data_IF_786942852671
#
_entry.id   IF_786942852671
#
_cell.length_a   1.000
_cell.length_b   1.000
_cell.length_c   1.000
_cell.angle_alpha   90.00
_cell.angle_beta   90.00
_cell.angle_gamma   90.00
#
_symmetry.space_group_name_H-M   'P 1'
#
loop_
_entity.id
_entity.type
_entity.pdbx_description
1 polymer ?
#
# COMPACT_ATOMS: atom_id res chain seq x y z
N UNK A 1 5.53 -55.92 28.94
CA UNK A 1 5.23 -54.44 28.65
C UNK A 1 6.10 -53.81 27.79
N UNK A 2 7.42 -54.05 27.31
CA UNK A 2 8.69 -53.60 26.98
C UNK A 2 8.09 -53.68 25.08
N UNK A 3 7.34 -54.31 24.74
CA UNK A 3 7.11 -54.41 22.87
C UNK A 3 6.11 -53.37 22.83
N UNK A 4 4.80 -53.48 23.85
CA UNK A 4 3.94 -52.40 23.78
C UNK A 4 3.82 -50.94 23.63
N UNK A 5 5.41 -50.14 24.24
CA UNK A 5 5.90 -49.07 24.82
C UNK A 5 6.49 -49.12 23.19
N UNK A 6 7.48 -49.97 22.98
CA UNK A 6 8.47 -49.41 21.43
C UNK A 6 7.50 -49.83 20.62
N UNK A 7 5.70 -50.33 20.24
CA UNK A 7 5.66 -50.48 19.25
C UNK A 7 4.26 -48.47 19.12
N UNK A 8 4.37 -48.63 20.28
CA UNK A 8 3.45 -46.91 20.15
C UNK A 8 4.38 -45.72 20.10
N UNK A 9 5.76 -45.87 20.69
CA UNK A 9 6.46 -45.34 20.43
C UNK A 9 6.89 -45.01 18.80
N UNK A 10 7.29 -46.03 17.91
CA UNK A 10 7.02 -46.22 16.22
C UNK A 10 6.08 -45.77 15.82
N UNK A 11 4.92 -45.63 16.39
CA UNK A 11 3.63 -44.91 15.83
C UNK A 11 3.58 -43.46 15.83
N UNK A 12 3.96 -43.27 17.32
CA UNK A 12 4.26 -41.70 17.36
C UNK A 12 5.10 -41.01 16.68
N UNK A 13 6.41 -41.64 16.53
CA UNK A 13 7.41 -41.28 15.56
C UNK A 13 6.65 -41.16 14.04
N UNK A 14 6.34 -41.78 13.51
CA UNK A 14 5.65 -41.97 11.84
C UNK A 14 4.86 -40.79 11.89
N UNK A 15 3.84 -40.74 13.06
CA UNK A 15 2.93 -39.45 12.32
C UNK A 15 3.56 -38.33 12.92
N UNK A 16 4.60 -38.04 13.51
CA UNK A 16 5.42 -36.93 13.51
C UNK A 16 6.49 -36.62 12.50
N UNK A 17 6.98 -38.00 11.47
CA UNK A 17 7.50 -37.61 10.23
C UNK A 17 6.17 -36.90 9.12
N UNK A 18 5.20 -37.62 9.53
CA UNK A 18 4.23 -37.34 8.09
C UNK A 18 4.10 -36.03 8.61
N UNK A 19 3.66 -35.34 9.50
CA UNK A 19 2.92 -34.02 9.78
C UNK A 19 4.11 -33.32 9.62
N UNK A 20 5.55 -33.36 10.10
CA UNK A 20 6.66 -32.37 10.03
C UNK A 20 6.89 -32.50 8.27
N UNK A 21 7.20 -33.84 7.52
CA UNK A 21 7.17 -33.74 5.88
C UNK A 21 5.76 -33.07 5.30
N UNK A 22 4.92 -33.51 5.94
CA UNK A 22 3.79 -32.72 5.56
C UNK A 22 4.02 -30.96 5.27
N UNK A 23 4.12 -30.54 6.71
CA UNK A 23 4.59 -29.18 6.39
C UNK A 23 5.78 -28.10 5.77
N UNK A 24 6.92 -29.44 5.81
CA UNK A 24 7.98 -29.25 4.97
C UNK A 24 7.39 -28.61 3.04
N UNK A 25 6.13 -29.57 2.76
CA UNK A 25 5.77 -30.07 1.36
C UNK A 25 5.23 -28.85 0.90
N UNK A 26 4.47 -28.09 1.86
CA UNK A 26 3.31 -27.43 1.98
C UNK A 26 4.00 -25.67 2.17
N UNK A 27 5.05 -26.18 3.41
CA UNK A 27 6.20 -24.64 2.90
C UNK A 27 7.27 -24.61 1.33
N UNK A 28 7.03 -25.49 1.20
CA UNK A 28 8.06 -25.43 -0.45
C UNK A 28 7.48 -25.25 -1.21
N UNK A 29 6.08 -26.03 -1.45
CA UNK A 29 4.77 -25.40 -2.70
C UNK A 29 4.76 -24.04 -2.52
N UNK A 30 4.51 -23.21 -1.64
CA UNK A 30 4.21 -22.25 -1.22
C UNK A 30 5.10 -21.35 -1.42
N UNK A 31 6.62 -21.52 -1.11
CA UNK A 31 7.62 -20.61 -1.86
C UNK A 31 7.45 -21.12 -3.43
N UNK A 32 7.96 -22.07 -3.75
CA UNK A 32 7.66 -22.10 -5.19
C UNK A 32 6.33 -21.17 -5.90
N UNK A 33 5.55 -20.72 -5.61
CA UNK A 33 4.39 -20.19 -6.00
C UNK A 33 5.06 -18.89 -5.57
N UNK A 34 5.43 -18.25 -4.23
CA UNK A 34 5.78 -17.08 -3.84
C UNK A 34 6.70 -16.18 -5.01
N UNK A 35 7.51 -17.30 -5.39
CA UNK A 35 8.46 -17.11 -6.23
C UNK A 35 8.38 -16.66 -7.68
N UNK A 36 6.97 -16.86 -8.10
CA UNK A 36 6.46 -16.27 -8.76
C UNK A 36 6.50 -14.49 -8.91
N UNK A 37 6.13 -13.90 -8.26
CA UNK A 37 6.59 -12.76 -8.00
C UNK A 37 8.02 -11.91 -8.64
N UNK A 38 7.93 -10.68 -9.02
CA UNK A 38 8.94 -9.98 -9.37
C UNK A 38 9.66 -9.48 -7.89
N UNK A 39 10.94 -9.86 -7.52
CA UNK A 39 11.59 -9.25 -6.55
C UNK A 39 11.96 -8.33 -6.36
N UNK A 40 12.09 -7.17 -5.76
CA UNK A 40 12.95 -6.16 -5.43
C UNK A 40 13.85 -6.08 -4.43
N UNK A 41 14.42 -4.79 -4.52
CA UNK A 41 15.83 -5.55 -3.42
C UNK A 41 15.20 -4.75 -2.06
N UNK A 42 16.19 -5.62 -1.02
CA UNK A 42 15.52 -5.13 0.35
C UNK A 42 15.88 -3.91 0.47
N UNK A 43 15.46 -3.15 1.10
CA UNK A 43 15.44 -2.07 1.64
C UNK A 43 15.74 -2.14 3.33
N UNK A 44 17.00 -1.85 3.64
CA UNK A 44 17.23 -1.38 4.80
C UNK A 44 16.99 -0.31 5.83
N UNK A 45 16.79 -1.00 7.15
CA UNK A 45 16.20 0.64 8.30
C UNK A 45 17.44 1.35 7.73
N UNK A 46 18.58 1.61 7.97
CA UNK A 46 19.51 2.72 7.80
C UNK A 46 19.18 3.28 6.72
N UNK A 47 19.34 2.70 5.38
CA UNK A 47 18.82 3.15 3.87
C UNK A 47 17.50 3.61 3.72
N UNK A 48 16.73 3.29 4.49
CA UNK A 48 15.33 3.90 4.05
C UNK A 48 14.85 5.27 4.74
N UNK A 49 15.58 6.02 5.62
CA UNK A 49 15.60 7.51 6.15
C UNK A 49 14.45 7.66 7.28
N UNK A 50 14.73 6.55 8.36
CA UNK A 50 13.38 6.65 9.03
C UNK A 50 14.34 7.44 10.74
N UNK A 51 13.06 7.95 10.89
CA UNK A 51 13.57 8.71 12.35
C UNK A 51 13.42 7.61 13.30
N UNK A 52 14.93 7.59 13.94
CA UNK A 52 14.84 6.65 15.01
C UNK A 52 13.22 6.77 16.12
N UNK A 53 13.10 8.16 16.52
CA UNK A 53 12.12 8.04 17.21
C UNK A 53 10.38 7.31 16.82
N UNK A 54 10.55 7.24 15.46
CA UNK A 54 9.19 7.03 15.09
C UNK A 54 9.23 5.09 15.72
N UNK A 55 10.46 4.50 15.35
CA UNK A 55 10.48 3.23 15.72
C UNK A 55 10.25 2.74 17.00
N UNK A 56 10.35 3.29 18.33
CA UNK A 56 9.93 3.39 18.99
C UNK A 56 7.91 3.72 19.78
N UNK A 57 7.66 4.64 18.97
CA UNK A 57 5.79 4.78 18.42
C UNK A 57 5.42 3.77 17.94
N UNK A 58 6.60 2.92 16.75
CA UNK A 58 5.94 1.88 15.83
C UNK A 58 5.56 0.74 17.15
N UNK A 59 6.79 0.55 17.74
CA UNK A 59 6.45 -0.93 18.48
C UNK A 59 5.58 -0.48 19.55
N UNK A 60 5.50 0.77 20.24
CA UNK A 60 4.30 0.53 21.34
C UNK A 60 2.99 0.32 21.25
N UNK A 61 2.88 1.18 19.68
CA UNK A 61 1.36 0.86 18.57
C UNK A 61 1.17 0.05 18.20
N UNK A 62 2.11 -1.40 18.32
CA UNK A 62 1.65 -2.75 17.22
C UNK A 62 1.21 -2.27 15.62
N UNK A 63 1.45 -1.15 15.10
CA UNK A 63 1.09 -1.69 13.80
C UNK A 63 2.25 -1.73 12.77
N UNK A 64 1.75 -1.95 11.54
CA UNK A 64 2.99 -2.50 10.67
C UNK A 64 2.58 -1.29 9.57
N UNK A 65 3.40 -0.61 8.70
CA UNK A 65 3.14 0.10 7.54
C UNK A 65 4.28 -0.81 6.70
N UNK A 66 3.15 -0.29 5.33
CA UNK A 66 4.17 -0.51 4.06
C UNK A 66 3.81 0.09 3.31
N UNK A 67 3.83 0.63 1.81
CA UNK A 67 3.71 1.08 0.87
C UNK A 67 3.15 0.15 -0.53
N UNK A 68 1.94 0.38 -0.92
CA UNK A 68 1.04 -0.13 -2.13
C UNK A 68 1.18 0.86 -3.41
N UNK A 69 1.89 1.24 -4.44
CA UNK A 69 2.13 2.15 -5.97
C UNK A 69 1.42 1.32 -6.75
N UNK A 70 0.40 1.82 -6.95
CA UNK A 70 -0.16 2.04 -8.71
C UNK A 70 0.66 2.59 -9.76
N UNK A 71 1.01 2.03 -10.61
CA UNK A 71 2.03 1.95 -11.64
C UNK A 71 1.09 2.67 -12.69
N UNK A 72 1.80 4.05 -13.80
CA UNK A 72 0.67 4.16 -14.85
C UNK A 72 2.04 3.35 -16.11
N UNK A 73 1.93 1.96 -16.14
CA UNK A 73 2.34 1.00 -16.77
C UNK A 73 1.47 0.23 -17.61
N UNK A 74 1.27 0.14 -18.59
CA UNK A 74 0.70 -1.13 -19.63
C UNK A 74 1.33 -2.30 -19.22
N UNK A 75 2.28 -2.27 -18.72
CA UNK A 75 3.21 -3.35 -18.88
C UNK A 75 2.91 -4.03 -17.59
N UNK A 76 2.82 -4.92 -17.64
CA UNK A 76 2.21 -5.84 -15.78
C UNK A 76 3.38 -6.28 -15.66
N UNK A 77 4.78 -6.52 -16.07
CA UNK A 77 5.72 -6.63 -15.87
C UNK A 77 6.73 -6.15 -15.03
N UNK A 78 6.56 -4.53 -15.82
CA UNK A 78 7.73 -3.67 -15.57
C UNK A 78 7.58 -2.73 -14.55
N UNK A 79 7.82 -2.83 -13.80
CA UNK A 79 8.03 -1.80 -12.10
C UNK A 79 9.02 -1.87 -11.45
N UNK A 80 10.01 -1.28 -12.44
CA UNK A 80 11.40 -0.42 -12.45
C UNK A 80 10.89 0.91 -12.71
N UNK A 81 12.22 1.52 -11.84
CA UNK A 81 12.70 2.91 -11.91
C UNK A 81 12.33 3.35 -13.82
N UNK A 82 11.80 4.30 -13.94
CA UNK A 82 11.11 5.21 -14.96
C UNK A 82 9.66 5.03 -15.36
N UNK A 83 8.61 4.68 -14.28
CA UNK A 83 7.70 4.67 -14.14
C UNK A 83 7.11 5.93 -12.98
N UNK A 84 6.27 6.51 -13.36
CA UNK A 84 5.27 7.00 -11.94
C UNK A 84 4.33 6.10 -11.62
N UNK A 85 4.48 6.58 -10.04
CA UNK A 85 3.35 6.19 -9.31
C UNK A 85 2.07 7.13 -8.96
N UNK A 86 1.38 6.42 -9.70
CA UNK A 86 0.14 7.58 -10.16
C UNK A 86 -0.88 7.46 -8.67
N UNK A 87 -0.52 6.25 -7.82
CA UNK A 87 -1.42 6.30 -6.58
C UNK A 87 -0.23 5.57 -5.46
N UNK A 88 0.12 6.03 -4.58
CA UNK A 88 0.53 6.27 -3.55
C UNK A 88 -0.27 5.68 -2.08
N UNK A 89 -0.21 4.60 -1.43
CA UNK A 89 -1.43 4.07 -0.36
C UNK A 89 -0.64 3.99 1.05
N UNK A 90 -0.63 4.16 1.93
CA UNK A 90 0.11 3.63 3.30
C UNK A 90 -0.73 2.30 3.68
N UNK A 91 -0.05 1.20 3.67
CA UNK A 91 -1.05 0.35 4.31
C UNK A 91 -0.46 -0.10 5.55
N UNK A 92 -1.62 0.47 6.90
CA UNK A 92 -1.32 0.19 8.28
C UNK A 92 -2.12 -0.99 8.53
N UNK A 93 -1.50 -1.96 9.05
CA UNK A 93 -1.92 -2.87 9.63
C UNK A 93 -1.99 -3.28 11.16
N UNK A 94 -2.89 -2.65 11.69
CA UNK A 94 -2.98 -2.49 13.42
C UNK A 94 -3.53 -3.77 13.73
N UNK A 95 -2.21 -4.36 14.98
CA UNK A 95 -2.75 -5.37 15.60
C UNK A 95 -3.24 -5.66 16.62
N UNK A 96 -3.46 -4.27 17.52
CA UNK A 96 -3.93 -4.04 18.35
C UNK A 96 -5.57 -3.66 18.12
N UNK A 97 -5.83 -2.99 17.33
CA UNK A 97 -7.42 -3.15 17.16
C UNK A 97 -8.14 -3.77 15.97
N UNK A 98 -6.97 -4.90 15.51
CA UNK A 98 -6.99 -5.61 14.32
C UNK A 98 -7.96 -5.27 13.01
N UNK A 99 -7.34 -3.99 12.66
CA UNK A 99 -8.08 -3.15 11.64
C UNK A 99 -6.94 -3.34 10.41
N UNK A 100 -7.20 -2.85 9.22
CA UNK A 100 -6.44 -2.59 7.78
C UNK A 100 -6.76 -1.12 7.53
N UNK A 101 -6.00 -0.07 7.93
CA UNK A 101 -6.19 1.42 7.47
C UNK A 101 -5.30 1.96 6.07
N UNK A 102 -6.15 2.75 5.57
CA UNK A 102 -5.32 2.92 4.26
C UNK A 102 -5.09 4.27 4.00
N UNK A 103 -3.59 5.15 3.93
CA UNK A 103 -3.57 6.25 4.00
C UNK A 103 -2.90 6.63 2.07
N UNK A 104 -4.40 7.64 1.73
CA UNK A 104 -3.54 7.75 0.44
C UNK A 104 -3.14 9.19 0.19
N UNK A 105 -1.48 9.44 0.04
CA UNK A 105 -0.69 10.26 -0.38
C UNK A 105 -1.10 10.85 -2.10
N UNK A 106 -1.62 12.09 -1.79
CA UNK A 106 -1.52 13.28 -2.81
C UNK A 106 -0.26 13.25 -3.43
N UNK A 107 0.21 12.50 -5.22
CA UNK A 107 0.81 12.73 -5.68
C UNK A 107 1.24 13.37 -6.57
N UNK A 108 0.81 14.47 -6.30
CA UNK A 108 1.47 15.98 -6.96
C UNK A 108 1.54 16.80 -5.78
N UNK A 109 1.76 16.87 -4.76
CA UNK A 109 2.25 17.05 -3.21
C UNK A 109 3.68 17.19 -3.68
N UNK A 110 3.95 18.93 -2.86
CA UNK A 110 5.65 19.09 -3.12
C UNK A 110 6.33 18.59 -2.12
N UNK A 111 7.73 17.74 -2.08
CA UNK A 111 7.89 16.68 -0.97
C UNK A 111 9.81 17.44 -1.67
N UNK A 112 10.25 17.35 -0.49
CA UNK A 112 11.66 17.01 -0.54
C UNK A 112 12.36 15.29 -1.04
N UNK A 113 12.85 15.42 -1.78
CA UNK A 113 13.14 13.75 -2.74
C UNK A 113 14.62 14.10 -2.04
N UNK A 114 15.30 12.99 -1.41
CA UNK A 114 16.74 12.80 -0.75
C UNK A 114 17.61 11.75 -1.71
N UNK A 115 18.37 11.46 -1.07
CA UNK A 115 19.64 10.73 -2.22
C UNK A 115 20.04 11.21 -3.29
N UNK A 116 20.72 10.82 -4.52
CA UNK A 116 21.23 11.36 -5.57
C UNK A 116 20.86 12.74 -6.37
N UNK A 117 18.55 12.87 -6.07
CA UNK A 117 18.34 13.93 -6.08
C UNK A 117 18.29 15.38 -5.68
N UNK A 118 18.44 15.33 -4.00
CA UNK A 118 18.67 15.91 -3.46
C UNK A 118 17.99 17.49 -3.77
N UNK A 119 16.59 17.13 -3.91
CA UNK A 119 15.83 18.09 -3.95
C UNK A 119 14.09 18.28 -3.75
N UNK A 120 13.58 19.79 -4.06
CA UNK A 120 12.12 19.45 -4.22
C UNK A 120 11.32 18.92 -5.65
N UNK A 121 10.45 18.49 -5.35
CA UNK A 121 9.43 17.43 -6.65
C UNK A 121 8.16 16.92 -6.25
N UNK A 122 7.17 16.73 -7.08
CA UNK A 122 6.36 15.94 -6.68
C UNK A 122 6.67 14.40 -6.13
N UNK A 123 5.74 14.05 -5.58
CA UNK A 123 5.86 12.62 -4.30
C UNK A 123 6.04 11.80 -5.33
N UNK A 124 5.42 11.61 -6.29
CA UNK A 124 5.41 10.51 -7.66
C UNK A 124 6.88 10.45 -8.36
N UNK A 125 7.38 11.91 -8.17
CA UNK A 125 8.99 11.74 -9.16
C UNK A 125 9.63 11.15 -8.41
N UNK A 126 10.20 10.77 -7.23
CA UNK A 126 10.93 10.11 -6.34
C UNK A 126 11.00 8.42 -6.83
N UNK A 127 9.41 8.19 -6.86
CA UNK A 127 9.58 6.67 -7.95
C UNK A 127 10.27 6.72 -9.13
N UNK A 128 9.88 7.42 -9.92
CA UNK A 128 10.34 7.65 -11.39
C UNK A 128 11.98 7.75 -11.39
N UNK A 129 12.54 8.81 -10.12
CA UNK A 129 13.79 8.66 -10.11
C UNK A 129 14.57 7.56 -10.07
N UNK A 130 14.15 6.72 -8.86
CA UNK A 130 14.78 5.90 -8.18
C UNK A 130 14.24 4.76 -7.65
N UNK A 131 12.90 4.62 -8.19
CA UNK A 131 12.18 3.51 -7.76
C UNK A 131 11.69 3.49 -6.50
N UNK A 132 11.31 2.56 -6.35
CA UNK A 132 10.44 2.26 -4.80
C UNK A 132 11.07 2.35 -3.82
N UNK A 133 12.72 2.72 -3.75
CA UNK A 133 13.66 2.62 -2.72
C UNK A 133 13.48 4.21 -2.58
N UNK A 134 13.42 4.75 -3.44
CA UNK A 134 13.47 6.56 -3.24
C UNK A 134 12.44 6.90 -2.82
N UNK A 135 11.12 6.35 -3.65
CA UNK A 135 10.00 6.79 -3.23
C UNK A 135 9.19 6.55 -1.48
N UNK A 136 9.86 5.13 -0.95
CA UNK A 136 10.09 5.25 0.29
C UNK A 136 10.66 6.15 1.23
N UNK A 137 12.12 6.19 0.63
CA UNK A 137 13.01 7.38 1.28
C UNK A 137 12.07 8.63 1.78
N UNK A 138 11.71 8.87 0.46
CA UNK A 138 10.79 10.65 0.22
C UNK A 138 9.50 10.53 1.08
N UNK A 139 8.78 9.73 1.44
CA UNK A 139 7.86 8.93 2.42
C UNK A 139 8.30 9.46 3.83
N UNK A 140 9.31 8.45 4.22
CA UNK A 140 9.68 8.55 5.25
C UNK A 140 10.50 9.73 5.74
N UNK A 141 11.07 10.09 5.00
CA UNK A 141 11.42 11.65 5.37
C UNK A 141 10.66 12.95 5.44
N UNK A 142 9.72 13.13 4.71
CA UNK A 142 8.78 14.18 4.99
C UNK A 142 7.81 13.71 5.63
N UNK A 143 7.62 12.56 6.02
CA UNK A 143 6.17 11.77 7.09
C UNK A 143 6.36 11.42 8.18
N UNK A 144 7.44 11.13 8.49
CA UNK A 144 8.13 10.49 9.54
C UNK A 144 6.75 8.87 9.96
N UNK A 145 7.59 8.20 8.62
CA UNK A 145 6.90 6.64 8.51
C UNK A 145 8.75 6.10 8.89
N UNK A 146 7.69 4.71 9.03
CA UNK A 146 8.66 3.60 8.83
C UNK A 146 9.00 2.57 8.18
N UNK A 147 8.78 2.92 6.62
CA UNK A 147 8.37 1.93 6.09
C UNK A 147 9.15 1.76 5.14
N UNK A 148 9.61 0.40 5.19
CA UNK A 148 10.85 -0.63 4.57
C UNK A 148 10.47 -1.94 3.45
N UNK A 149 9.02 -1.87 3.29
CA UNK A 149 8.48 -2.69 2.58
C UNK A 149 7.43 -1.88 1.62
N UNK A 150 7.63 -2.79 0.09
CA UNK A 150 6.19 -2.39 -1.10
C UNK A 150 5.96 -3.27 -1.76
N UNK A 151 4.47 -3.00 -1.97
CA UNK A 151 3.93 -3.96 -3.01
C UNK A 151 3.29 -2.63 -4.23
N UNK A 152 4.06 -3.35 -5.36
CA UNK A 152 3.79 -2.76 -6.90
C UNK A 152 2.81 -3.17 -7.44
N UNK A 153 2.07 -2.47 -8.37
CA UNK A 153 0.79 -2.93 -9.15
C UNK A 153 0.78 -2.14 -10.23
N UNK A 154 0.76 -2.71 -11.53
CA UNK A 154 0.69 -2.24 -12.67
C UNK A 154 -0.90 -1.84 -13.20
N UNK A 155 -1.22 -1.19 -14.11
CA UNK A 155 -2.60 -1.03 -14.61
C UNK A 155 -2.95 -2.65 -15.20
N UNK A 156 -2.26 -2.61 -15.98
CA UNK A 156 -2.46 -4.49 -16.46
C UNK A 156 -2.55 -5.30 -15.69
N UNK A 157 -1.95 -5.13 -13.92
CA UNK A 157 -1.87 -5.91 -13.25
C UNK A 157 -3.54 -5.51 -12.21
N UNK A 158 -4.04 -4.40 -12.21
CA UNK A 158 -4.86 -4.09 -11.14
C UNK A 158 -6.58 -4.61 -12.62
N UNK A 159 -6.66 -4.96 -13.85
CA UNK A 159 -7.06 -4.99 -14.41
C UNK A 159 -7.26 -6.47 -14.61
N UNK A 160 -6.46 -7.19 -14.83
CA UNK A 160 -6.04 -8.94 -14.32
C UNK A 160 -6.64 -9.49 -12.50
N UNK A 161 -6.35 -8.42 -11.55
CA UNK A 161 -6.96 -8.85 -10.16
C UNK A 161 -8.24 -8.75 -10.30
N UNK A 162 -8.93 -7.45 -10.58
CA UNK A 162 -10.38 -7.62 -11.11
C UNK A 162 -11.17 -9.06 -11.85
N UNK A 163 -10.25 -8.90 -12.64
CA UNK A 163 -11.00 -10.23 -13.69
C UNK A 163 -10.74 -11.33 -12.94
N UNK A 164 -10.06 -11.96 -11.84
CA UNK A 164 -9.28 -13.17 -11.34
C UNK A 164 -10.57 -12.86 -10.16
N UNK A 165 -10.98 -12.27 -9.36
CA UNK A 165 -12.23 -12.28 -8.42
C UNK A 165 -13.22 -12.53 -9.29
N UNK A 166 -13.39 -12.47 -10.41
CA UNK A 166 -14.58 -12.53 -11.11
C UNK A 166 -15.43 -10.88 -11.30
N UNK A 167 -14.82 -10.21 -11.27
CA UNK A 167 -15.49 -8.61 -11.32
C UNK A 167 -15.82 -8.00 -10.30
N UNK A 168 -15.92 -6.86 -9.68
CA UNK A 168 -15.76 -5.91 -8.48
C UNK A 168 -17.30 -5.22 -9.19
N UNK A 169 -18.29 -5.23 -7.42
CA UNK A 169 -19.23 -4.29 -7.69
C UNK A 169 -19.48 -3.02 -7.20
N UNK A 170 -19.37 -2.10 -8.26
CA UNK A 170 -19.16 -0.54 -8.08
C UNK A 170 -20.31 -0.11 -7.79
N UNK A 171 -20.93 1.00 -6.72
CA UNK A 171 -22.05 2.17 -7.28
C UNK A 171 -21.55 3.24 -8.33
N UNK A 172 -22.32 3.92 -9.31
CA UNK A 172 -21.87 4.57 -9.86
C UNK A 172 -22.77 6.00 -10.06
N UNK A 173 -22.01 7.08 -9.50
CA UNK A 173 -23.42 8.47 -9.88
C UNK A 173 -23.70 8.17 -11.46
N UNK A 174 -24.54 9.45 -11.47
CA UNK A 174 -24.81 10.02 -12.69
C UNK A 174 -23.58 9.97 -13.57
N UNK A 175 -22.90 10.93 -13.17
CA UNK A 175 -21.62 11.75 -14.02
C UNK A 175 -20.59 10.41 -14.31
N UNK A 176 -20.39 9.70 -13.50
CA UNK A 176 -19.23 8.58 -13.88
C UNK A 176 -20.41 7.39 -14.61
N UNK A 177 -21.44 7.28 -14.67
CA UNK A 177 -22.07 6.29 -15.03
C UNK A 177 -22.29 6.76 -16.76
N UNK A 178 -22.41 8.35 -16.72
CA UNK A 178 -22.55 8.69 -18.19
C UNK A 178 -21.31 8.76 -18.86
N UNK A 179 -20.20 8.88 -18.21
CA UNK A 179 -18.63 9.00 -18.62
C UNK A 179 -18.35 7.39 -18.79
N UNK A 180 -18.82 6.36 -18.44
CA UNK A 180 -18.34 5.42 -18.81
C UNK A 180 -19.41 4.44 -19.70
N UNK A 181 -20.37 4.81 -20.26
CA UNK A 181 -21.27 4.77 -20.96
C UNK A 181 -22.32 3.86 -19.89
N UNK A 182 -22.57 3.34 -19.29
CA UNK A 182 -23.48 2.87 -18.18
C UNK A 182 -24.35 3.19 -17.48
N UNK A 183 -25.21 2.43 -17.09
CA UNK A 183 -26.24 2.80 -16.14
C UNK A 183 -25.92 3.47 -14.54
N UNK A 184 -26.54 4.93 -14.28
CA UNK A 184 -26.37 4.74 -12.54
C UNK A 184 -26.68 3.63 -11.38
N UNK A 185 -26.09 3.70 -10.83
CA UNK A 185 -26.31 2.55 -9.36
C UNK A 185 -25.19 1.26 -9.53
N UNK A 186 -25.73 0.55 -9.04
CA UNK A 186 -24.70 -0.60 -9.17
C UNK A 186 -24.04 -1.14 -10.09
N UNK A 187 -23.39 -1.59 -10.72
CA UNK A 187 -22.72 -2.02 -11.67
C UNK A 187 -21.35 -3.38 -11.42
N UNK A 188 -21.76 -4.11 -11.99
CA UNK A 188 -20.50 -5.02 -12.13
C UNK A 188 -19.89 -4.79 -12.88
N UNK A 189 -18.53 -4.17 -12.50
CA UNK A 189 -17.49 -3.97 -13.69
C UNK A 189 -16.08 -4.89 -13.63
N UNK A 190 -16.03 -5.42 -14.94
CA UNK A 190 -14.68 -5.80 -15.42
C UNK A 190 -13.64 -5.12 -15.34
N UNK A 191 -11.93 -5.89 -15.30
CA UNK A 191 -10.66 -5.18 -15.09
C UNK A 191 -10.86 -3.44 -15.72
N UNK A 192 -11.03 -3.99 -17.18
CA UNK A 192 -11.01 -2.66 -18.13
C UNK A 192 -11.72 -2.03 -17.58
N UNK A 193 -12.82 -1.75 -17.24
CA UNK A 193 -14.03 -1.05 -16.62
C UNK A 193 -13.48 -0.56 -15.23
N UNK A 194 -12.98 -1.09 -14.41
CA UNK A 194 -12.87 -0.74 -13.16
C UNK A 194 -11.16 -0.03 -13.14
N UNK A 195 -10.27 -0.54 -13.75
CA UNK A 195 -9.48 0.32 -14.62
C UNK A 195 -9.81 1.75 -15.12
N UNK A 196 -10.83 2.06 -15.80
CA UNK A 196 -11.25 3.22 -16.49
C UNK A 196 -11.91 4.20 -15.19
N UNK A 197 -12.88 3.11 -14.28
CA UNK A 197 -13.79 3.83 -13.42
C UNK A 197 -12.68 4.71 -12.30
N UNK A 198 -11.57 4.14 -11.46
CA UNK A 198 -9.94 4.52 -11.10
C UNK A 198 -9.40 5.47 -11.63
N UNK A 199 -9.15 5.52 -12.57
CA UNK A 199 -8.89 6.35 -13.62
C UNK A 199 -9.69 7.91 -13.98
N UNK A 200 -10.80 7.79 -13.75
CA UNK A 200 -11.72 9.19 -14.28
C UNK A 200 -10.80 10.12 -13.55
N UNK A 201 -10.62 11.34 -14.35
CA UNK A 201 -9.97 13.09 -13.81
C UNK A 201 -10.99 13.76 -14.84
N UNK A 202 -12.27 13.74 -15.51
CA UNK A 202 -12.35 14.68 -16.19
C UNK A 202 -13.87 15.07 -15.49
N UNK A 203 -14.21 14.49 -14.56
CA UNK A 203 -15.26 14.83 -14.08
C UNK A 203 -15.21 15.79 -12.91
N UNK A 204 -14.12 15.58 -11.50
CA UNK A 204 -13.60 16.02 -11.06
C UNK A 204 -12.40 16.33 -10.18
N UNK A 205 -11.78 16.08 -8.83
CA UNK A 205 -10.68 16.38 -8.65
C UNK A 205 -9.92 15.12 -8.46
N UNK A 206 -8.18 15.20 -7.92
CA UNK A 206 -7.49 13.90 -7.39
C UNK A 206 -7.87 13.36 -6.45
N UNK A 207 -8.29 14.01 -5.50
CA UNK A 207 -8.92 13.18 -4.15
C UNK A 207 -10.14 12.51 -4.62
N UNK A 208 -11.11 12.66 -5.24
CA UNK A 208 -12.41 12.05 -5.51
C UNK A 208 -11.59 11.01 -6.85
N UNK A 209 -10.57 11.06 -7.00
CA UNK A 209 -9.80 9.96 -7.81
C UNK A 209 -9.66 8.98 -7.07
N UNK A 210 -8.58 9.44 -6.22
CA UNK A 210 -8.31 8.70 -4.79
C UNK A 210 -9.15 7.92 -4.11
N UNK A 211 -10.38 8.48 -3.72
CA UNK A 211 -11.91 7.77 -3.24
C UNK A 211 -12.39 6.60 -4.50
N UNK A 212 -11.73 6.56 -5.62
CA UNK A 212 -12.65 6.04 -6.80
C UNK A 212 -11.39 4.57 -6.19
N UNK A 213 -10.35 4.70 -6.57
CA UNK A 213 -8.91 3.85 -5.96
C UNK A 213 -9.27 2.66 -4.87
N UNK A 214 -10.27 3.90 -3.89
CA UNK A 214 -10.19 2.94 -2.43
C UNK A 214 -11.41 2.46 -2.79
N UNK A 215 -12.33 2.99 -3.62
CA UNK A 215 -13.27 2.08 -3.79
C UNK A 215 -13.21 0.69 -4.57
N UNK A 216 -12.78 1.17 -5.46
CA UNK A 216 -12.33 -0.52 -6.28
C UNK A 216 -11.41 -1.43 -5.67
N UNK A 217 -10.18 -0.91 -4.66
CA UNK A 217 -10.16 -1.98 -3.38
C UNK A 217 -10.06 -2.83 -2.41
N UNK A 218 -11.39 -1.96 -2.32
CA UNK A 218 -12.26 -2.51 -0.97
C UNK A 218 -13.42 -3.34 -1.42
N UNK A 219 -13.71 -3.27 -2.43
CA UNK A 219 -14.87 -4.14 -3.50
C UNK A 219 -13.55 -5.31 -4.28
N UNK A 220 -12.49 -5.34 -4.37
CA UNK A 220 -11.54 -6.20 -4.69
C UNK A 220 -11.44 -7.27 -3.08
N UNK A 221 -11.30 -6.56 -2.71
CA UNK A 221 -10.95 -7.32 -0.96
C UNK A 221 -12.59 -8.06 -0.40
N UNK A 222 -13.87 -7.12 -0.46
CA UNK A 222 -15.10 -7.78 0.02
C UNK A 222 -14.90 -8.98 -1.13
N UNK A 223 -14.91 -8.89 -2.43
CA UNK A 223 -15.19 -9.71 -3.42
C UNK A 223 -14.18 -10.79 -3.26
N UNK A 224 -12.89 -11.36 -2.86
CA UNK A 224 -11.83 -11.69 -2.53
C UNK A 224 -12.49 -12.53 -1.20
N UNK A 225 -12.89 -12.37 -0.27
CA UNK A 225 -13.43 -12.68 1.03
C UNK A 225 -14.79 -13.07 1.13
N UNK A 226 -15.12 -13.18 -0.19
CA UNK A 226 -16.43 -13.52 -0.03
C UNK A 226 -16.28 -15.44 -1.15
N UNK A 227 -14.93 -15.45 -1.91
CA UNK A 227 -14.90 -16.45 -2.22
C UNK A 227 -14.52 -18.01 -1.42
N UNK A 228 -15.00 -18.64 -1.89
CA UNK A 228 -14.44 -20.54 -1.25
C UNK A 228 -12.90 -20.17 -1.37
N UNK A 229 -12.48 -21.50 -0.80
CA UNK A 229 -10.72 -21.73 -0.60
C UNK A 229 -9.86 -22.07 -1.62
N UNK A 230 -10.83 -22.79 -2.74
CA UNK A 230 -9.79 -23.11 -3.82
C UNK A 230 -10.05 -21.81 -5.00
N UNK A 231 -10.92 -21.36 -4.61
CA UNK A 231 -11.15 -20.17 -5.96
C UNK A 231 -10.38 -19.03 -5.40
N UNK A 232 -9.68 -18.49 -4.05
CA UNK A 232 -9.38 -17.83 -3.42
C UNK A 232 -7.67 -18.15 -3.95
N UNK A 233 -7.28 -19.66 -3.64
CA UNK A 233 -6.03 -20.20 -3.87
C UNK A 233 -5.72 -19.72 -5.71
N UNK A 234 -6.99 -19.81 -6.34
CA UNK A 234 -6.44 -19.72 -7.92
C UNK A 234 -6.39 -18.04 -8.12
N UNK A 235 -7.08 -17.74 -7.48
CA UNK A 235 -6.91 -15.84 -7.92
C UNK A 235 -5.48 -15.40 -7.26
N UNK A 236 -5.32 -15.72 -6.47
CA UNK A 236 -3.89 -15.94 -5.46
C UNK A 236 -2.96 -16.06 -6.38
N UNK A 237 -2.72 -17.23 -7.12
CA UNK A 237 -1.98 -18.16 -7.19
C UNK A 237 -1.73 -17.36 -9.05
N UNK A 238 -2.99 -16.62 -9.52
CA UNK A 238 -2.80 -16.23 -10.99
C UNK A 238 -2.28 -14.82 -10.93
N UNK A 239 -2.44 -13.67 -9.53
CA UNK A 239 -2.33 -12.71 -9.40
C UNK A 239 -0.72 -12.33 -9.27
N UNK A 240 0.33 -13.52 -8.83
CA UNK A 240 1.17 -13.39 -8.39
C UNK A 240 2.47 -13.23 -9.30
N UNK A 241 2.22 -13.34 -10.72
CA UNK A 241 3.36 -12.58 -11.96
C UNK A 241 3.11 -10.97 -12.07
N UNK A 242 1.91 -10.35 -11.56
CA UNK A 242 1.55 -9.08 -11.75
C UNK A 242 1.65 -8.36 -10.16
N UNK A 243 2.61 -8.77 -9.60
CA UNK A 243 3.15 -8.31 -8.28
C UNK A 243 4.24 -7.68 -7.57
N UNK A 244 5.23 -7.18 -8.57
CA UNK A 244 6.22 -6.78 -7.34
C UNK A 244 6.28 -6.37 -6.34
N UNK A 245 7.30 -6.84 -5.03
CA UNK A 245 7.46 -6.40 -3.87
C UNK A 245 8.97 -6.79 -3.20
N UNK A 246 9.55 -6.80 -2.19
CA UNK A 246 10.36 -6.84 -1.80
C UNK A 246 10.19 -7.53 -0.79
N UNK A 247 9.45 -7.89 -0.05
CA UNK A 247 8.88 -8.75 1.23
C UNK A 247 9.36 -10.40 0.31
N UNK A 248 9.78 -10.89 1.95
CA UNK A 248 10.65 -11.94 1.56
C UNK A 248 8.99 -13.49 1.76
N UNK A 249 9.51 -14.37 1.25
CA UNK A 249 8.44 -15.43 0.89
C UNK A 249 7.62 -15.78 3.04
N UNK A 250 9.06 -15.06 3.24
CA UNK A 250 8.49 -15.88 4.72
C UNK A 250 7.60 -14.59 5.55
N UNK A 251 7.80 -13.66 5.73
CA UNK A 251 6.78 -12.00 5.89
C UNK A 251 5.95 -12.10 5.19
N UNK A 252 5.66 -13.26 3.65
CA UNK A 252 4.09 -12.92 3.55
C UNK A 252 3.45 -14.03 3.90
N UNK A 253 4.22 -15.44 4.20
CA UNK A 253 3.08 -16.00 4.82
C UNK A 253 3.24 -15.97 6.26
N UNK A 254 3.63 -15.10 7.02
CA UNK A 254 3.45 -14.36 7.90
C UNK A 254 2.63 -13.38 8.02
N UNK A 255 2.05 -12.54 7.60
CA UNK A 255 1.17 -11.45 7.11
C UNK A 255 0.05 -11.63 6.94
N UNK A 256 0.08 -13.06 6.06
CA UNK A 256 -1.32 -13.75 5.72
C UNK A 256 -1.85 -14.52 6.22
N UNK A 257 -1.12 -14.95 7.67
CA UNK A 257 -1.36 -15.68 8.60
C UNK A 257 -1.98 -14.77 9.60
N UNK A 258 -1.58 -13.81 9.84
CA UNK A 258 -1.88 -12.72 11.14
C UNK A 258 -3.07 -12.27 10.25
N UNK A 259 -3.42 -11.48 9.15
CA UNK A 259 -4.60 -11.41 8.37
C UNK A 259 -6.12 -11.71 8.28
N UNK A 260 -5.50 -13.15 9.06
CA UNK A 260 -7.13 -14.07 9.03
C UNK A 260 -7.61 -13.63 10.11
N UNK A 261 -6.72 -13.46 11.31
CA UNK A 261 -7.39 -12.49 12.58
C UNK A 261 -7.86 -10.61 12.35
N UNK A 262 -7.84 -10.76 11.24
CA UNK A 262 -8.45 -9.02 11.00
C UNK A 262 -9.03 -8.70 10.28
N UNK A 263 -10.07 -7.33 10.69
CA UNK A 263 -11.87 -7.43 10.14
C UNK A 263 -11.36 -6.84 8.43
N UNK A 264 -11.29 -7.62 7.52
CA UNK A 264 -10.98 -7.77 5.93
C UNK A 264 -12.71 -6.55 5.85
N UNK A 265 -13.75 -6.36 5.78
CA UNK A 265 -15.29 -5.66 5.55
C UNK A 265 -14.84 -4.73 6.51
N UNK A 266 -14.06 -4.15 7.55
CA UNK A 266 -13.87 -2.90 7.75
C UNK A 266 -12.68 -2.36 8.02
N UNK A 267 -12.36 -1.97 6.55
CA UNK A 267 -10.91 -0.87 5.79
C UNK A 267 -11.14 0.35 6.29
N UNK A 268 -10.34 1.13 7.22
CA UNK A 268 -10.59 2.60 7.30
C UNK A 268 -9.94 3.30 6.34
N UNK A 269 -10.08 4.19 5.69
CA UNK A 269 -9.42 4.98 4.69
C UNK A 269 -8.87 6.79 4.80
N UNK A 270 -8.71 7.10 4.92
CA UNK A 270 -7.59 8.13 4.90
C UNK A 270 -6.76 9.09 3.56
N UNK A 271 -6.89 10.40 3.83
CA UNK A 271 -5.90 10.46 2.63
C UNK A 271 -5.32 12.04 3.06
N UNK A 272 -3.75 12.09 2.54
CA UNK A 272 -2.85 13.44 2.77
C UNK A 272 -2.83 14.09 1.22
N UNK A 273 -3.17 15.43 1.51
CA UNK A 273 -3.92 16.41 2.54
C UNK A 273 -5.10 15.83 3.39
N UNK A 274 -5.48 16.10 4.66
CA UNK A 274 -6.51 15.23 5.02
C UNK A 274 -7.96 15.82 4.64
N UNK A 275 -7.65 17.40 4.77
CA UNK A 275 -8.42 18.73 4.07
C UNK A 275 -8.55 18.42 2.46
N UNK A 276 -8.37 17.50 1.81
CA UNK A 276 -7.97 17.78 0.80
C UNK A 276 -7.58 19.45 -0.06
N UNK A 277 -8.09 19.84 -0.84
CA UNK A 277 -7.67 21.23 -1.87
C UNK A 277 -7.63 22.19 -0.77
N UNK A 278 -8.19 22.49 0.27
CA UNK A 278 -8.77 23.16 1.27
C UNK A 278 -7.39 23.13 2.29
N UNK A 279 -6.46 22.31 2.24
CA UNK A 279 -5.15 22.22 2.87
C UNK A 279 -4.31 22.44 2.10
N UNK A 280 -4.12 22.81 1.00
CA UNK A 280 -2.98 23.00 -0.60
C UNK A 280 -3.04 24.27 -0.58
N UNK A 281 -1.86 24.73 -1.70
CA UNK A 281 -1.24 26.12 -2.45
C UNK A 281 -0.83 25.16 -3.67
N UNK A 282 -1.17 26.21 -4.61
CA UNK A 282 -0.42 26.05 -6.01
C UNK A 282 1.01 26.21 -5.61
N UNK A 283 2.07 25.33 -6.22
CA UNK A 283 3.77 26.03 -5.60
C UNK A 283 3.65 26.61 -6.89
N UNK A 284 4.59 27.58 -6.74
CA UNK A 284 5.23 28.62 -7.56
C UNK A 284 6.37 27.68 -8.30
N UNK A 285 6.43 28.04 -9.72
CA UNK A 285 7.34 27.38 -10.47
C UNK A 285 7.87 26.09 -11.00
N UNK A 286 6.98 25.33 -9.90
CA UNK A 286 7.45 23.97 -9.69
C UNK A 286 6.03 23.18 -10.15
N UNK A 287 5.14 23.42 -9.98
CA UNK A 287 3.19 23.08 -10.47
C UNK A 287 3.06 22.64 -9.26
N UNK A 288 2.06 21.77 -8.87
CA UNK A 288 1.67 20.63 -7.74
C UNK A 288 1.38 21.69 -6.67
N UNK A 289 1.36 20.68 -5.48
CA UNK A 289 0.83 21.91 -4.56
C UNK A 289 1.40 21.57 -3.46
N UNK A 290 1.45 22.92 -2.35
CA UNK A 290 2.26 22.89 -1.41
C UNK A 290 1.40 22.86 -0.04
N UNK A 291 1.53 21.86 0.45
CA UNK A 291 0.57 21.69 2.14
C UNK A 291 0.82 22.80 2.73
N UNK A 292 -0.48 23.61 3.12
CA UNK A 292 -0.82 24.69 4.12
C UNK A 292 -0.07 24.64 5.61
N UNK A 293 0.19 23.47 6.02
CA UNK A 293 1.13 22.94 7.00
C UNK A 293 1.13 21.69 6.99
N UNK A 294 3.00 21.06 6.63
CA UNK A 294 3.37 19.68 6.60
C UNK A 294 3.35 19.09 7.99
N UNK A 295 3.77 20.04 8.86
CA UNK A 295 3.55 19.61 10.39
C UNK A 295 2.18 18.99 10.63
N UNK A 296 1.06 19.97 10.25
CA UNK A 296 -0.37 19.95 10.76
C UNK A 296 -0.54 17.94 9.81
N UNK A 297 -0.24 17.71 8.70
CA UNK A 297 -0.88 16.92 8.49
C UNK A 297 0.27 15.66 8.90
N UNK A 298 1.27 15.92 9.21
CA UNK A 298 2.30 14.77 9.88
C UNK A 298 1.22 14.44 10.83
N UNK A 299 0.89 15.03 11.85
CA UNK A 299 -0.03 15.23 13.00
C UNK A 299 -1.12 13.95 13.03
N UNK A 300 -2.10 14.20 11.69
CA UNK A 300 -3.22 14.04 11.75
C UNK A 300 -2.68 12.64 11.23
N UNK A 301 -1.53 12.53 10.33
CA UNK A 301 -1.43 11.22 9.55
C UNK A 301 -1.04 9.84 10.63
N UNK A 302 -0.21 10.42 11.79
CA UNK A 302 0.08 9.60 12.57
C UNK A 302 -1.28 9.51 14.00
N UNK A 303 -1.48 10.29 14.07
CA UNK A 303 -3.20 9.69 14.76
C UNK A 303 -4.16 9.21 14.21
N UNK A 304 -4.25 9.16 12.53
CA UNK A 304 -4.69 8.22 12.01
C UNK A 304 -4.03 6.69 11.81
N UNK A 305 -2.93 6.26 11.54
CA UNK A 305 -2.23 5.42 11.39
C UNK A 305 -1.87 4.49 13.12
N UNK A 306 -1.30 5.81 14.01
CA UNK A 306 -0.83 4.64 15.27
C UNK A 306 -2.12 5.37 16.21
N UNK A 307 -3.14 6.10 16.29
CA UNK A 307 -3.84 6.56 17.34
C UNK A 307 -3.36 7.19 18.19
N UNK A 308 -2.72 7.84 17.71
CA UNK A 308 -1.92 9.29 18.67
C UNK A 308 -2.45 10.49 18.57
N UNK A 309 -2.47 11.51 19.63
CA UNK A 309 -3.71 12.36 19.56
C UNK A 309 -2.49 13.58 20.22
N UNK A 310 -1.39 13.43 20.17
CA UNK A 310 -0.42 14.13 20.60
C UNK A 310 0.74 14.13 19.65
N UNK A 311 1.04 13.42 18.79
CA UNK A 311 2.19 13.42 17.94
C UNK A 311 3.01 15.08 17.57
N UNK A 312 4.27 14.65 17.79
CA UNK A 312 5.37 16.23 17.30
C UNK A 312 6.35 15.67 16.80
N UNK A 313 6.10 16.40 15.19
CA UNK A 313 6.80 15.54 14.18
C UNK A 313 8.28 16.57 14.44
N UNK A 314 9.38 15.00 13.62
CA UNK A 314 10.09 15.39 13.95
C UNK A 314 11.34 16.69 13.51
N UNK A 315 12.31 16.85 14.07
CA UNK A 315 12.72 18.07 13.64
C UNK A 315 13.59 17.99 11.99
N UNK A 316 13.22 16.67 11.61
CA UNK A 316 13.38 16.88 10.03
C UNK A 316 12.09 17.48 9.71
N UNK A 317 10.72 16.69 9.86
CA UNK A 317 10.18 17.69 9.53
C UNK A 317 9.36 18.68 9.26
N UNK A 318 9.51 19.44 10.35
CA UNK A 318 10.14 20.74 10.81
C UNK A 318 10.88 21.79 10.13
N UNK A 319 12.20 21.17 9.86
CA UNK A 319 13.18 22.28 8.96
C UNK A 319 12.90 21.89 7.71
N UNK A 320 11.94 20.78 6.89
CA UNK A 320 11.70 20.78 6.10
C UNK A 320 10.75 21.69 5.55
N UNK A 321 9.46 22.05 6.21
CA UNK A 321 8.14 22.54 6.15
C UNK A 321 8.89 23.94 5.97
N UNK A 322 10.05 24.40 7.07
CA UNK A 322 10.66 25.62 6.80
C UNK A 322 11.17 26.21 5.59
N UNK A 323 11.80 25.37 4.81
CA UNK A 323 12.91 25.19 3.82
C UNK A 323 11.91 24.91 2.42
N UNK A 324 10.92 24.39 2.42
CA UNK A 324 10.02 24.44 1.68
C UNK A 324 9.10 25.31 1.49
N UNK A 325 8.61 26.46 2.80
CA UNK A 325 8.04 27.66 2.27
C UNK A 325 9.51 28.53 2.21
N UNK A 326 10.43 28.60 3.10
CA UNK A 326 11.64 29.73 2.03
C UNK A 326 11.64 29.63 1.25
N UNK A 327 11.55 28.70 -0.08
CA UNK A 327 11.82 28.62 -1.05
C UNK A 327 10.47 28.58 -2.24
N UNK A 328 9.05 28.26 -1.82
CA UNK A 328 8.00 28.73 -2.66
C UNK A 328 7.31 29.86 -1.96
N UNK A 329 7.60 30.42 -1.08
CA UNK A 329 6.85 31.10 -0.52
C UNK A 329 5.56 30.42 0.84
N UNK A 330 5.42 31.17 1.82
CA UNK A 330 4.60 30.99 3.37
C UNK A 330 3.14 31.15 2.62
N UNK A 331 2.41 29.84 3.19
CA UNK A 331 1.20 30.47 3.09
C UNK A 331 0.47 31.46 3.65
N UNK A 332 -0.37 32.36 2.98
CA UNK A 332 -0.54 33.89 3.34
C UNK A 332 -1.83 33.15 4.66
N UNK A 333 -1.82 33.77 5.95
CA UNK A 333 -2.54 33.39 6.93
C UNK A 333 -3.73 34.22 7.01
#
# INVERSE_FOLDING_TARGET
>A
MKNKTKKKLIVIFSILIVISGSYLAINLYADSLLNKMNRGEVIKKEDANINEDIIKVKEAHKVFNFVLFGLDSENSKDTGASERSDAMKVISLDYTDKKIKITSVERDVVAYVPGDYQGYGHDNWAYWYGGPTLAIQTLNYNLDLDITNYVSVSFGGLESIVDAVGGVDIYLTNAEANRMGLNPGNNRLNGESALLYARIRELDNDYVRMERQNAVIQAIVSKFSSLGFNDMFNVVTSLLPYISTNFTNDQIKGYVYDLLSFDLNNIETYKLPSGGYDDTLNCPGLGGYLLRSYSDQVIELHKNIYSIDDYKPSKTVLDNEKNTYDKYGYPNK
#
